data_IF_994045664046
#
_entry.id   IF_994045664046
#
_cell.length_a   1.000
_cell.length_b   1.000
_cell.length_c   1.000
_cell.angle_alpha   90.00
_cell.angle_beta   90.00
_cell.angle_gamma   90.00
#
_symmetry.space_group_name_H-M   'P 1'
#
loop_
_entity.id
_entity.type
_entity.pdbx_description
1 polymer ?
#
# COMPACT_ATOMS: atom_id res chain seq x y z
N UNK A 1 17.69 -0.21 6.96
CA UNK A 1 18.62 0.70 7.70
C UNK A 1 18.46 1.22 8.88
N UNK A 2 19.59 1.32 9.38
CA UNK A 2 19.42 2.88 10.68
C UNK A 2 20.21 3.69 10.52
N UNK A 3 19.38 5.13 11.50
CA UNK A 3 20.34 6.03 11.25
C UNK A 3 20.93 6.07 12.86
N UNK A 4 22.11 6.33 12.94
CA UNK A 4 22.48 6.23 14.49
C UNK A 4 23.17 7.52 14.69
N UNK A 5 23.14 8.63 14.04
CA UNK A 5 23.83 10.05 13.99
C UNK A 5 22.85 11.13 14.95
N UNK A 6 21.25 10.48 15.11
CA UNK A 6 20.38 11.61 15.96
C UNK A 6 20.10 12.99 14.64
N UNK A 7 20.75 13.22 13.79
CA UNK A 7 20.64 14.33 13.22
C UNK A 7 19.53 14.95 12.49
N UNK A 8 18.67 14.06 12.07
CA UNK A 8 17.35 13.94 11.94
C UNK A 8 16.36 13.36 13.16
N UNK A 9 16.00 14.15 12.98
CA UNK A 9 14.69 14.27 14.08
C UNK A 9 13.61 12.87 13.64
N UNK A 10 13.85 11.80 15.24
CA UNK A 10 12.93 10.58 15.12
C UNK A 10 11.68 10.63 15.00
N UNK A 11 10.95 10.71 14.10
CA UNK A 11 9.53 10.85 14.27
C UNK A 11 8.51 10.19 12.89
N UNK A 12 7.42 10.14 12.89
CA UNK A 12 7.07 9.13 11.51
C UNK A 12 7.10 10.22 10.14
N UNK A 13 6.71 12.15 10.44
CA UNK A 13 6.67 12.67 9.36
C UNK A 13 8.22 12.99 8.79
N UNK A 14 9.39 12.27 9.46
CA UNK A 14 10.64 12.43 8.86
C UNK A 14 10.86 10.53 8.64
N UNK A 15 9.87 9.96 8.50
CA UNK A 15 10.06 8.51 8.05
C UNK A 15 11.15 7.97 9.12
N UNK A 16 11.37 8.15 10.29
CA UNK A 16 12.33 7.62 10.90
C UNK A 16 11.24 6.99 12.44
N UNK A 17 11.47 5.95 12.87
CA UNK A 17 11.31 5.64 14.11
C UNK A 17 11.99 5.70 15.71
N UNK A 18 10.99 5.41 16.78
CA UNK A 18 11.99 5.73 17.86
C UNK A 18 13.35 5.29 18.07
N UNK A 19 13.62 3.97 17.47
CA UNK A 19 14.95 3.19 17.95
C UNK A 19 15.86 3.74 16.69
N UNK A 20 15.45 4.68 15.80
CA UNK A 20 16.40 5.10 14.44
C UNK A 20 16.62 4.46 12.59
N UNK A 21 15.23 3.14 13.12
CA UNK A 21 15.24 2.78 11.69
C UNK A 21 14.60 3.37 10.45
N UNK A 22 14.75 3.91 9.44
CA UNK A 22 14.29 4.28 8.33
C UNK A 22 13.07 3.27 7.63
N UNK A 23 11.79 4.13 7.14
CA UNK A 23 11.09 3.78 6.52
C UNK A 23 11.35 4.65 4.99
N UNK A 24 12.46 3.41 3.90
CA UNK A 24 13.02 3.75 3.26
C UNK A 24 11.77 3.82 1.69
N UNK A 25 10.61 3.16 2.24
CA UNK A 25 9.51 2.48 1.16
C UNK A 25 8.44 2.03 1.83
N UNK A 26 6.94 1.82 1.17
CA UNK A 26 5.94 1.20 1.69
C UNK A 26 6.25 -0.18 1.90
N UNK A 27 5.93 -1.05 2.72
CA UNK A 27 6.62 -2.37 3.49
C UNK A 27 6.44 -3.42 1.70
N UNK A 28 5.19 -3.19 1.51
CA UNK A 28 4.70 -4.09 0.53
C UNK A 28 6.06 -3.48 -1.11
N UNK A 29 6.53 -2.57 -1.25
CA UNK A 29 7.49 -2.52 -2.18
C UNK A 29 8.60 -3.50 -1.59
N UNK A 30 9.04 -2.85 -0.60
CA UNK A 30 10.78 -3.56 0.29
C UNK A 30 10.34 -4.96 0.22
N UNK A 31 8.88 -5.45 0.24
CA UNK A 31 9.08 -7.10 0.74
C UNK A 31 8.91 -7.39 -1.19
N UNK A 32 8.18 -6.85 -2.36
CA UNK A 32 8.10 -7.31 -3.38
C UNK A 32 9.65 -7.11 -4.06
N UNK A 33 10.63 -5.93 -3.69
CA UNK A 33 11.99 -5.89 -4.06
C UNK A 33 12.69 -7.45 -3.54
N UNK A 34 12.59 -7.48 -1.99
CA UNK A 34 13.84 -8.18 -1.24
C UNK A 34 13.58 -10.06 -1.68
N UNK A 35 12.42 -10.54 -2.31
CA UNK A 35 12.35 -11.33 -2.83
C UNK A 35 12.92 -12.29 -4.00
N UNK A 36 13.30 -10.66 -5.06
CA UNK A 36 14.20 -10.65 -6.14
C UNK A 36 15.82 -10.93 -5.78
N UNK A 37 16.16 -10.88 -4.83
CA UNK A 37 17.37 -10.87 -3.83
C UNK A 37 17.54 -9.27 -3.99
N UNK A 38 18.57 -8.60 -2.96
CA UNK A 38 19.20 -7.56 -3.09
C UNK A 38 20.25 -7.03 -3.29
N UNK A 39 20.18 -6.02 -4.19
CA UNK A 39 21.75 -5.72 -5.08
C UNK A 39 21.87 -4.52 -4.30
N UNK A 40 23.06 -4.61 -3.15
CA UNK A 40 23.69 -3.50 -2.38
C UNK A 40 23.71 -2.20 -3.16
N UNK A 41 24.41 -2.42 -4.35
CA UNK A 41 24.39 -0.96 -5.14
C UNK A 41 22.99 -0.20 -6.10
N UNK A 42 21.88 -1.41 -6.42
CA UNK A 42 21.03 -0.98 -6.50
C UNK A 42 20.15 -0.82 -5.41
N UNK A 43 20.49 -1.07 -4.31
CA UNK A 43 19.29 -0.76 -3.27
C UNK A 43 19.83 0.56 -2.47
N UNK A 44 21.09 0.56 -2.48
CA UNK A 44 21.62 1.99 -2.04
C UNK A 44 21.22 3.56 -2.97
N UNK A 45 21.54 3.05 -4.61
CA UNK A 45 20.88 4.57 -5.46
C UNK A 45 19.43 4.26 -5.69
N UNK A 46 18.67 3.23 -5.23
CA UNK A 46 17.28 3.60 -5.40
C UNK A 46 16.57 3.88 -3.99
N UNK A 47 16.88 3.08 -2.84
CA UNK A 47 16.37 3.98 -1.32
C UNK A 47 17.03 4.40 -0.53
N UNK A 48 18.08 4.09 -0.45
CA UNK A 48 19.05 4.90 0.81
C UNK A 48 19.45 6.20 0.40
N UNK A 49 19.49 6.69 -0.70
CA UNK A 49 20.15 8.18 -1.49
C UNK A 49 19.15 8.85 -1.65
N UNK A 50 18.11 8.27 -1.95
CA UNK A 50 16.70 8.92 -2.39
C UNK A 50 16.01 9.37 -0.86
N UNK A 51 16.24 8.81 -0.20
CA UNK A 51 15.56 9.04 1.45
C UNK A 51 16.36 10.32 1.48
N UNK A 52 17.70 10.37 1.94
CA UNK A 52 18.40 11.25 2.65
C UNK A 52 18.29 12.53 1.79
N UNK A 53 18.50 12.16 0.19
CA UNK A 53 18.32 13.74 -0.54
C UNK A 53 16.65 14.05 -0.23
N UNK A 54 15.76 13.75 -0.39
CA UNK A 54 14.26 13.97 0.10
C UNK A 54 14.40 14.66 1.32
N UNK A 55 15.00 14.24 2.21
CA UNK A 55 15.10 14.64 3.67
C UNK A 55 15.80 15.81 3.90
N UNK A 56 16.66 16.04 2.90
CA UNK A 56 17.31 17.39 3.11
C UNK A 56 16.55 18.28 1.97
N UNK A 57 15.76 18.04 1.23
CA UNK A 57 14.70 19.03 0.13
C UNK A 57 13.84 19.38 0.78
N UNK A 58 12.84 18.27 1.88
CA UNK A 58 11.90 18.69 2.78
C UNK A 58 12.10 19.89 4.13
N UNK A 59 13.69 19.81 4.52
CA UNK A 59 14.16 20.88 5.29
C UNK A 59 14.12 21.86 4.79
N UNK A 60 14.21 22.37 3.53
CA UNK A 60 14.25 23.65 2.64
C UNK A 60 13.33 24.02 2.38
N UNK A 61 12.27 22.89 2.00
CA UNK A 61 10.99 23.59 1.33
C UNK A 61 9.72 23.44 2.25
N UNK A 62 9.75 22.38 3.08
CA UNK A 62 8.72 21.85 3.76
C UNK A 62 7.74 20.67 3.29
N UNK A 63 8.21 20.15 2.13
CA UNK A 63 7.66 18.63 1.37
C UNK A 63 8.55 17.97 0.97
N UNK A 64 8.36 16.61 0.67
CA UNK A 64 9.89 16.08 -0.23
C UNK A 64 8.95 15.68 -1.54
N UNK A 65 10.51 15.90 -2.64
CA UNK A 65 10.10 16.07 -3.88
C UNK A 65 9.73 15.53 -4.58
N UNK A 66 9.52 14.17 -4.06
CA UNK A 66 9.08 12.63 -5.28
C UNK A 66 7.70 12.61 -4.76
N UNK A 67 7.06 13.06 -3.65
CA UNK A 67 5.86 12.46 -2.55
C UNK A 67 6.59 11.72 -1.90
N UNK A 68 5.47 11.20 -0.80
CA UNK A 68 5.59 9.86 -0.19
C UNK A 68 4.36 9.38 -0.28
N UNK A 69 4.81 8.19 0.17
CA UNK A 69 3.27 7.09 0.69
C UNK A 69 2.63 7.94 1.63
N UNK A 70 1.37 7.88 2.20
CA UNK A 70 0.76 7.65 3.53
C UNK A 70 0.86 7.19 4.62
N UNK A 71 1.05 7.87 5.80
CA UNK A 71 1.39 6.85 6.71
C UNK A 71 0.17 5.89 7.12
N UNK A 72 0.70 4.90 7.95
CA UNK A 72 -0.36 3.64 8.79
C UNK A 72 -0.69 3.40 7.63
N UNK A 73 -2.09 2.98 8.02
CA UNK A 73 -3.24 2.43 6.42
C UNK A 73 -3.82 3.19 5.53
N UNK A 74 -3.55 4.50 5.44
CA UNK A 74 -3.47 5.12 4.17
C UNK A 74 -2.75 4.58 3.20
N UNK A 75 -1.15 4.69 3.56
CA UNK A 75 -0.22 4.05 2.58
C UNK A 75 -0.63 2.68 2.27
N UNK A 76 -1.12 1.91 3.08
CA UNK A 76 -1.77 0.51 2.70
C UNK A 76 -2.84 0.45 1.72
N UNK A 77 -3.92 1.54 2.05
CA UNK A 77 -5.38 1.70 1.03
C UNK A 77 -4.08 2.57 0.09
N UNK A 78 -3.19 3.50 -0.20
CA UNK A 78 -2.50 4.26 -1.51
C UNK A 78 -1.94 2.87 -2.26
N UNK A 79 -1.13 2.51 -1.80
CA UNK A 79 -0.71 1.40 -2.70
C UNK A 79 -1.55 0.25 -3.19
N UNK A 80 -2.62 0.14 -2.86
CA UNK A 80 -3.52 -1.24 -3.59
C UNK A 80 -4.09 -0.50 -4.23
N UNK A 81 -4.26 0.97 -4.41
CA UNK A 81 -4.94 1.77 -5.65
C UNK A 81 -4.54 1.76 -6.53
N UNK A 82 -2.69 2.28 -6.27
CA UNK A 82 -1.85 2.53 -7.40
C UNK A 82 -1.99 1.07 -7.85
N UNK A 83 -1.63 -0.13 -7.45
CA UNK A 83 -1.17 -1.16 -7.79
C UNK A 83 -1.94 -1.76 -8.41
N UNK A 84 -3.43 -1.74 -8.02
CA UNK A 84 -4.16 -2.02 -9.09
C UNK A 84 -4.91 -1.27 -10.09
N UNK A 85 -4.72 0.06 -9.65
CA UNK A 85 -5.99 1.13 -10.48
C UNK A 85 -7.45 0.63 -10.19
N UNK A 86 -7.40 0.66 -8.60
CA UNK A 86 -9.20 0.51 -8.63
C UNK A 86 -9.24 1.16 -6.98
N UNK A 87 -10.12 2.37 -7.45
CA UNK A 87 -10.32 3.29 -6.16
C UNK A 87 -11.85 2.26 -5.28
N UNK A 88 -12.56 1.86 -5.97
CA UNK A 88 -13.90 1.05 -4.75
C UNK A 88 -13.25 0.11 -3.84
N UNK A 89 -13.04 0.45 -2.68
CA UNK A 89 -12.80 -0.55 -1.51
C UNK A 89 -12.74 -2.07 -1.46
N UNK A 90 -14.33 -2.15 -1.54
CA UNK A 90 -14.70 -3.60 -1.92
C UNK A 90 -14.47 -4.19 -2.64
N UNK A 91 -13.94 -3.53 -3.75
CA UNK A 91 -13.42 -4.82 -5.19
C UNK A 91 -11.78 -4.87 -4.59
N UNK A 92 -11.31 -4.22 -4.12
CA UNK A 92 -9.79 -4.15 -3.26
C UNK A 92 -9.64 -4.99 -2.62
N UNK A 93 -10.98 -5.31 -1.16
CA UNK A 93 -10.93 -6.20 -0.21
C UNK A 93 -11.32 -7.68 -0.93
N UNK A 94 -11.83 -7.94 -2.03
CA UNK A 94 -12.46 -8.94 -2.87
C UNK A 94 -10.94 -9.41 -3.18
N UNK A 95 -10.27 -8.46 -3.93
CA UNK A 95 -9.36 -8.94 -4.60
C UNK A 95 -8.44 -9.29 -3.92
N UNK A 96 -8.08 -8.76 -2.53
CA UNK A 96 -6.92 -9.30 -1.51
C UNK A 96 -7.05 -10.42 -1.11
N UNK A 97 -8.79 -10.72 -0.57
CA UNK A 97 -9.17 -12.17 -0.44
C UNK A 97 -8.87 -12.66 -1.26
N UNK A 98 -9.77 -13.09 -2.50
CA UNK A 98 -8.68 -14.02 -3.53
C UNK A 98 -7.24 -14.27 -3.78
N UNK A 99 -6.59 -13.35 -3.31
CA UNK A 99 -4.76 -13.49 -3.50
C UNK A 99 -4.64 -14.20 -1.90
N UNK A 100 -4.92 -14.07 -1.04
CA UNK A 100 -4.80 -14.43 0.21
C UNK A 100 -5.49 -15.95 0.39
N UNK A 101 -6.47 -16.51 -0.12
CA UNK A 101 -7.16 -17.76 -0.51
C UNK A 101 -6.62 -18.26 -1.35
N UNK A 102 -6.03 -18.04 -2.06
CA UNK A 102 -5.78 -18.78 -3.22
C UNK A 102 -6.77 -19.24 -4.61
N UNK A 103 -8.11 -18.24 -3.94
CA UNK A 103 -9.37 -18.46 -5.33
C UNK A 103 -9.80 -17.47 -6.39
N UNK A 104 -8.09 -17.03 -6.93
CA UNK A 104 -8.33 -16.35 -8.04
C UNK A 104 -9.30 -16.95 -9.25
N UNK A 105 -9.89 -15.99 -9.89
CA UNK A 105 -10.21 -16.99 -11.35
C UNK A 105 -9.13 -17.15 -12.35
N UNK A 106 -9.88 -18.41 -12.91
CA UNK A 106 -9.13 -18.90 -14.22
C UNK A 106 -9.01 -17.80 -15.37
N UNK A 107 -7.74 -17.34 -16.43
CA UNK A 107 -7.33 -16.79 -16.68
C UNK A 107 -8.34 -16.28 -18.26
N UNK A 108 -9.44 -17.22 -18.40
CA UNK A 108 -10.95 -17.11 -19.26
C UNK A 108 -12.24 -16.38 -18.77
N UNK A 109 -12.29 -16.35 -17.15
CA UNK A 109 -13.05 -16.54 -16.61
C UNK A 109 -13.32 -14.65 -16.28
N UNK A 110 -14.34 -14.07 -15.94
CA UNK A 110 -14.29 -12.39 -15.94
C UNK A 110 -13.46 -12.08 -14.64
N UNK A 111 -13.21 -10.94 -14.57
CA UNK A 111 -12.28 -9.85 -13.37
C UNK A 111 -13.05 -9.97 -12.56
N UNK A 112 -12.72 -9.36 -11.44
CA UNK A 112 -12.79 -8.96 -10.17
C UNK A 112 -13.04 -7.79 -9.56
N UNK A 113 -12.94 -7.29 -10.71
CA UNK A 113 -13.02 -5.91 -10.78
C UNK A 113 -14.35 -5.30 -11.85
N UNK A 114 -15.02 -6.26 -11.46
CA UNK A 114 -16.29 -5.78 -12.20
C UNK A 114 -16.76 -5.94 -13.51
N UNK A 115 -15.41 -5.91 -14.59
CA UNK A 115 -16.08 -5.62 -15.96
C UNK A 115 -16.22 -6.63 -16.39
N UNK A 116 -16.53 -6.91 -17.31
CA UNK A 116 -17.12 -7.97 -18.50
C UNK A 116 -15.80 -8.09 -19.60
N UNK A 117 -14.52 -8.13 -19.07
CA UNK A 117 -13.30 -8.35 -19.66
C UNK A 117 -12.34 -10.02 -18.85
N UNK A 118 -12.29 -10.36 -19.18
CA UNK A 118 -11.71 -12.18 -18.75
C UNK A 118 -10.63 -11.41 -18.17
N UNK A 119 -9.89 -11.85 -16.97
CA UNK A 119 -8.98 -11.21 -15.56
C UNK A 119 -7.34 -11.64 -16.60
N UNK A 120 -7.44 -12.18 -17.32
CA UNK A 120 -6.15 -12.55 -18.29
C UNK A 120 -6.05 -10.69 -19.29
N UNK A 121 -6.78 -10.20 -19.76
CA UNK A 121 -6.92 -9.05 -20.22
C UNK A 121 -7.46 -7.55 -19.25
N UNK A 122 -7.55 -8.42 -18.15
CA UNK A 122 -7.71 -6.96 -17.12
C UNK A 122 -6.96 -6.84 -16.12
N UNK A 123 -7.40 -7.25 -14.92
CA UNK A 123 -6.08 -6.97 -13.55
C UNK A 123 -5.48 -8.44 -13.58
N UNK A 124 -5.27 -9.60 -14.21
CA UNK A 124 -4.45 -10.67 -13.84
C UNK A 124 -2.76 -10.32 -13.58
N UNK A 125 -2.58 -9.61 -14.39
CA UNK A 125 -0.90 -9.09 -14.35
C UNK A 125 -0.66 -8.49 -12.69
N UNK A 126 -1.51 -7.37 -12.36
CA UNK A 126 -1.52 -6.59 -11.26
C UNK A 126 -1.70 -7.37 -10.05
N UNK A 127 -2.80 -8.60 -10.16
CA UNK A 127 -3.33 -9.58 -8.94
C UNK A 127 -1.35 -10.33 -8.78
N UNK A 128 -1.18 -10.96 -10.07
CA UNK A 128 -0.13 -11.75 -9.61
C UNK A 128 0.71 -11.22 -9.15
N UNK A 129 1.35 -9.79 -9.33
CA UNK A 129 2.33 -8.91 -8.17
C UNK A 129 2.01 -9.17 -7.11
N UNK A 130 0.77 -8.88 -6.43
CA UNK A 130 0.40 -9.13 -5.09
C UNK A 130 0.62 -10.65 -4.33
N UNK A 131 0.88 -11.75 -5.46
CA UNK A 131 1.96 -13.10 -4.91
C UNK A 131 2.73 -12.86 -4.38
N UNK A 132 3.54 -12.08 -4.68
CA UNK A 132 4.95 -11.37 -4.24
C UNK A 132 4.99 -11.13 -2.44
N UNK A 133 3.50 -11.21 -1.90
CA UNK A 133 3.58 -10.42 -0.56
C UNK A 133 3.42 -12.01 0.22
N UNK A 134 3.66 -11.51 1.43
CA UNK A 134 3.09 -12.98 2.37
C UNK A 134 2.26 -12.58 2.44
N UNK A 135 1.48 -13.89 3.00
CA UNK A 135 0.23 -14.26 3.18
C UNK A 135 -0.36 -13.62 4.54
N UNK A 136 1.04 -13.21 5.32
CA UNK A 136 0.73 -12.51 6.88
C UNK A 136 0.10 -11.16 6.52
N UNK A 137 0.75 -10.49 5.64
CA UNK A 137 0.93 -9.22 4.92
C UNK A 137 -0.88 -8.86 4.57
N UNK A 138 -0.94 -10.21 3.44
CA UNK A 138 -2.32 -10.19 2.47
C UNK A 138 -3.49 -10.18 3.78
N UNK A 139 -3.07 -11.36 5.09
CA UNK A 139 -4.09 -11.29 6.01
C UNK A 139 -4.52 -9.88 6.90
N UNK A 140 -2.81 -9.53 7.31
CA UNK A 140 -3.25 -8.13 7.87
C UNK A 140 -3.72 -7.35 6.85
N UNK A 141 -3.40 -6.86 6.32
CA UNK A 141 -4.17 -5.76 4.94
C UNK A 141 -5.73 -6.53 5.39
N UNK A 142 -6.01 -6.96 4.65
CA UNK A 142 -7.23 -7.87 4.65
C UNK A 142 -8.30 -7.43 5.30
N UNK A 143 -7.66 -7.48 6.74
CA UNK A 143 -8.53 -7.13 8.27
C UNK A 143 -8.93 -5.50 8.06
N UNK A 144 -7.80 -5.27 7.83
CA UNK A 144 -8.02 -3.41 7.72
C UNK A 144 -8.68 -3.31 7.24
N UNK A 145 -9.03 -3.56 5.87
CA UNK A 145 -9.39 -3.00 4.35
C UNK A 145 -11.13 -3.50 5.37
N UNK A 146 -11.68 -5.16 5.57
CA UNK A 146 -12.49 -5.30 6.26
C UNK A 146 -13.32 -4.57 7.24
N UNK A 147 -12.47 -4.05 8.10
CA UNK A 147 -13.08 -3.11 9.36
C UNK A 147 -13.22 -1.32 8.57
N UNK A 148 -12.24 -1.30 7.74
CA UNK A 148 -12.92 0.05 7.02
C UNK A 148 -13.56 -0.01 6.19
N UNK A 149 -14.15 -0.99 5.58
CA UNK A 149 -15.59 -0.78 4.83
C UNK A 149 -16.65 -1.00 5.59
N UNK A 150 -16.50 -1.47 6.74
CA UNK A 150 -17.92 -2.16 7.67
C UNK A 150 -18.01 -0.79 8.24
N UNK A 151 -16.52 0.18 8.77
CA UNK A 151 -16.80 1.43 9.37
C UNK A 151 -17.76 2.12 8.38
N UNK A 152 -17.33 2.29 7.36
CA UNK A 152 -17.63 3.54 6.05
C UNK A 152 -19.20 2.51 5.85
N UNK A 153 -19.25 1.48 5.81
CA UNK A 153 -20.74 1.13 5.47
C UNK A 153 -21.59 1.94 6.90
N UNK A 154 -21.41 1.58 8.21
CA UNK A 154 -22.16 2.37 8.90
C UNK A 154 -21.96 3.33 8.91
N UNK A 155 -21.49 3.96 8.94
CA UNK A 155 -21.20 5.55 8.38
C UNK A 155 -22.23 6.48 7.49
N UNK A 156 -22.51 5.70 6.56
CA UNK A 156 -23.32 5.77 5.09
C UNK A 156 -24.92 5.41 5.50
N UNK A 157 -24.85 4.19 6.40
CA UNK A 157 -26.59 4.22 7.00
C UNK A 157 -26.96 5.09 7.58
N UNK A 158 -25.93 5.74 8.66
CA UNK A 158 -25.99 6.87 9.72
C UNK A 158 -26.88 8.07 8.96
N UNK A 159 -25.62 8.79 8.27
CA UNK A 159 -25.49 9.32 7.38
C UNK A 159 -27.21 10.09 7.22
N UNK A 160 -27.27 9.01 5.79
CA UNK A 160 -28.76 8.68 5.24
C UNK A 160 -29.98 9.00 6.15
N UNK A 161 -30.06 8.18 6.47
CA UNK A 161 -31.15 8.09 8.11
C UNK A 161 -31.32 9.52 8.58
N UNK A 162 -30.44 10.31 8.83
CA UNK A 162 -30.51 11.71 8.87
C UNK A 162 -30.99 12.37 7.90
N UNK A 163 -30.70 12.30 6.66
CA UNK A 163 -31.21 13.15 5.65
C UNK A 163 -32.73 12.57 5.12
N UNK A 164 -33.14 11.91 5.69
CA UNK A 164 -34.40 11.39 5.63
C UNK A 164 -35.84 11.79 6.43
N UNK A 165 -35.07 12.56 7.66
CA UNK A 165 -35.95 12.99 8.55
C UNK A 165 -35.60 14.61 8.92
N UNK A 166 -35.42 15.34 7.92
CA UNK A 166 -35.46 16.54 7.37
C UNK A 166 -36.61 16.81 6.08
#
# INVERSE_FOLDING_TARGET
MQEITEHIKRTDDNHIDKEGFCCLDIEHILEKESRKGIDLTTFYKNKVYPFFTNYIFKKETGDYANGEYAHFFDGVIQYYKEELGIDDFKIITNIIYAVASNSIPNRNELCLCGSELKIKQCHLRKINSLKSLSKSRLISDLINFEEFVNTNYSNHIISNKQKRLL
#
